data_IF_612897954013
#
_entry.id   IF_612897954013
#
_cell.length_a   1.000
_cell.length_b   1.000
_cell.length_c   1.000
_cell.angle_alpha   90.00
_cell.angle_beta   90.00
_cell.angle_gamma   90.00
#
_symmetry.space_group_name_H-M   'P 1'
#
loop_
_entity.id
_entity.type
_entity.pdbx_description
1 polymer ?
#
# COMPACT_ATOMS: atom_id res chain seq x y z
N UNK A 1 -4.57 19.02 3.39
CA UNK A 1 -4.06 19.02 1.60
C UNK A 1 -2.41 19.30 1.97
N UNK A 2 -1.81 19.78 2.75
CA UNK A 2 0.01 19.83 3.06
C UNK A 2 0.19 18.37 3.12
N UNK A 3 -0.17 17.93 4.24
CA UNK A 3 0.49 16.16 4.33
C UNK A 3 0.10 15.66 3.11
N UNK A 4 -1.01 15.79 2.25
CA UNK A 4 -1.49 14.76 1.05
C UNK A 4 -0.19 15.32 -0.35
N UNK A 5 0.27 16.73 -0.14
CA UNK A 5 1.09 17.08 -1.47
C UNK A 5 2.02 16.59 -0.70
N UNK A 6 3.28 16.75 0.59
CA UNK A 6 3.86 15.53 1.23
C UNK A 6 3.93 14.75 0.86
N UNK A 7 2.59 13.73 0.79
CA UNK A 7 2.92 11.88 0.76
C UNK A 7 3.05 11.95 -0.80
N UNK A 8 2.14 12.64 -1.95
CA UNK A 8 2.86 12.35 -3.17
C UNK A 8 4.36 12.91 -3.44
N UNK A 9 4.81 14.11 -3.27
CA UNK A 9 5.93 14.90 -3.38
C UNK A 9 6.98 13.47 -2.70
N UNK A 10 6.91 13.23 -1.31
CA UNK A 10 7.80 12.01 -1.27
C UNK A 10 7.74 10.84 -1.86
N UNK A 11 6.68 10.41 -2.11
CA UNK A 11 6.52 9.24 -3.00
C UNK A 11 6.98 8.86 -4.55
N UNK A 12 6.83 10.19 -5.11
CA UNK A 12 7.02 10.43 -6.27
C UNK A 12 8.92 11.41 -6.50
N UNK A 13 8.95 11.50 -5.25
CA UNK A 13 10.19 11.81 -5.02
C UNK A 13 11.40 10.35 -5.19
N UNK A 14 10.69 9.71 -3.97
CA UNK A 14 11.41 8.34 -3.52
C UNK A 14 11.51 7.28 -4.93
N UNK A 15 10.06 7.33 -5.86
CA UNK A 15 10.27 6.56 -6.61
C UNK A 15 10.98 7.51 -8.09
N UNK A 16 11.54 8.46 -8.17
CA UNK A 16 11.92 9.15 -9.16
C UNK A 16 13.79 8.83 -8.88
N UNK A 17 14.33 8.89 -7.50
CA UNK A 17 15.24 8.57 -6.99
C UNK A 17 15.93 7.09 -7.60
N UNK A 18 14.53 5.91 -6.84
CA UNK A 18 14.96 4.82 -7.66
C UNK A 18 14.99 4.16 -8.72
N UNK A 19 14.18 4.93 -9.43
CA UNK A 19 14.42 4.58 -11.08
C UNK A 19 15.57 5.34 -11.26
N UNK A 20 16.38 6.49 -11.25
CA UNK A 20 17.50 6.80 -11.57
C UNK A 20 18.49 5.95 -11.16
N UNK A 21 18.53 5.56 -9.87
CA UNK A 21 19.92 5.01 -9.31
C UNK A 21 20.19 3.25 -9.91
N UNK A 22 18.83 2.94 -10.15
CA UNK A 22 18.30 1.69 -9.97
C UNK A 22 18.04 0.75 -10.98
N UNK A 23 16.86 1.78 -11.68
CA UNK A 23 16.19 1.54 -12.97
C UNK A 23 17.24 1.17 -14.41
N UNK A 24 18.22 1.70 -14.27
CA UNK A 24 19.97 1.47 -15.06
C UNK A 24 20.29 0.39 -15.02
N UNK A 25 20.42 0.13 -13.47
CA UNK A 25 20.85 -1.98 -13.25
C UNK A 25 20.14 -2.69 -13.62
N UNK A 26 18.68 -2.62 -13.67
CA UNK A 26 17.74 -3.61 -13.62
C UNK A 26 17.49 -3.47 -15.23
N UNK A 27 17.71 -4.54 -15.93
CA UNK A 27 18.22 -4.62 -17.63
C UNK A 27 16.55 -5.62 -17.72
N UNK A 28 16.23 -6.39 -16.33
CA UNK A 28 14.49 -6.77 -16.97
C UNK A 28 13.50 -5.91 -16.72
N UNK A 29 12.62 -5.60 -18.00
CA UNK A 29 11.90 -4.67 -17.79
C UNK A 29 10.39 -4.98 -16.85
N UNK A 30 10.29 -6.21 -17.00
CA UNK A 30 9.02 -7.29 -15.77
C UNK A 30 9.87 -7.15 -14.41
N UNK A 31 10.72 -6.43 -14.21
CA UNK A 31 11.29 -6.45 -12.75
C UNK A 31 11.39 -5.28 -12.37
N UNK A 32 11.22 -4.39 -13.62
CA UNK A 32 11.41 -3.17 -13.36
C UNK A 32 9.63 -2.86 -12.99
N UNK A 33 9.09 -3.26 -13.65
CA UNK A 33 7.84 -3.01 -13.25
C UNK A 33 7.12 -3.23 -12.25
N UNK A 34 7.55 -4.62 -11.85
CA UNK A 34 6.98 -5.20 -10.37
C UNK A 34 7.39 -3.94 -9.86
N UNK A 35 8.80 -3.26 -9.21
CA UNK A 35 8.76 -2.40 -8.21
C UNK A 35 7.81 -0.76 -8.83
N UNK A 36 7.76 -0.84 -10.32
CA UNK A 36 7.52 0.59 -10.46
C UNK A 36 5.80 0.40 -9.82
N UNK A 37 4.88 -0.54 -9.90
CA UNK A 37 3.77 -0.71 -10.14
C UNK A 37 3.26 -1.14 -8.19
N UNK A 38 4.67 -1.28 -7.80
CA UNK A 38 3.60 -2.09 -6.92
C UNK A 38 4.24 -0.92 -5.42
N UNK A 39 5.29 -0.33 -6.02
CA UNK A 39 5.35 1.42 -5.12
C UNK A 39 4.54 2.57 -5.48
N UNK A 40 3.65 2.51 -6.29
CA UNK A 40 2.90 3.23 -7.26
C UNK A 40 1.22 2.78 -6.48
N UNK A 41 1.15 1.47 -6.26
CA UNK A 41 0.14 0.86 -5.70
C UNK A 41 0.12 1.37 -4.26
N UNK A 42 1.01 1.70 -3.43
CA UNK A 42 1.60 1.85 -2.08
C UNK A 42 1.61 3.12 -1.73
N UNK A 43 2.56 3.98 -2.46
CA UNK A 43 2.68 5.24 -2.31
C UNK A 43 2.02 6.82 -2.38
N UNK A 44 1.18 6.22 -4.20
CA UNK A 44 0.09 7.02 -4.54
C UNK A 44 -1.30 7.05 -4.53
N UNK A 45 -1.75 5.20 -5.10
CA UNK A 45 -2.97 5.25 -5.38
C UNK A 45 -3.64 5.09 -3.65
N UNK A 46 -2.72 4.37 -2.92
CA UNK A 46 -3.91 3.81 -1.13
C UNK A 46 -3.21 5.00 -0.60
N UNK A 47 -1.95 5.66 -0.63
CA UNK A 47 -2.23 7.40 0.26
C UNK A 47 -2.62 8.13 -0.59
N UNK A 48 -3.04 8.49 -1.64
CA UNK A 48 -4.25 9.19 -2.06
C UNK A 48 -5.25 8.95 -1.85
N UNK A 49 -6.35 7.96 -1.76
CA UNK A 49 -7.00 6.94 -1.37
C UNK A 49 -7.62 7.51 -0.30
N UNK A 50 -6.49 7.39 0.91
CA UNK A 50 -6.77 8.11 2.25
C UNK A 50 -7.01 9.40 3.03
N UNK A 51 -5.98 10.03 1.88
CA UNK A 51 -6.42 11.53 2.16
C UNK A 51 -7.02 11.94 1.17
N UNK A 52 -7.82 11.43 0.44
CA UNK A 52 -9.01 11.70 -0.31
C UNK A 52 -9.97 12.20 0.91
N UNK A 53 -10.31 10.93 1.60
CA UNK A 53 -11.49 10.64 2.99
C UNK A 53 -11.24 12.43 3.46
N UNK A 54 -10.31 12.37 3.80
CA UNK A 54 -9.69 13.75 4.97
C UNK A 54 -9.94 14.97 4.22
N UNK A 55 -10.03 15.39 3.39
CA UNK A 55 -10.53 16.52 2.40
C UNK A 55 -11.51 16.61 2.17
N UNK A 56 -12.06 17.97 2.48
CA UNK A 56 -13.52 18.38 2.51
C UNK A 56 -14.37 19.03 1.02
N UNK A 57 -12.53 18.89 0.05
CA UNK A 57 -12.68 20.35 -1.01
C UNK A 57 -13.86 19.42 -2.20
N UNK A 58 -13.96 18.13 -1.54
CA UNK A 58 -14.92 17.17 -2.57
C UNK A 58 -16.89 17.89 -3.00
N UNK A 59 -17.33 18.57 -2.35
CA UNK A 59 -18.71 19.23 -1.99
C UNK A 59 -19.45 18.17 -1.24
N UNK A 60 -19.37 17.02 -1.39
CA UNK A 60 -20.02 15.62 -0.71
C UNK A 60 -19.47 14.57 -0.58
N UNK A 61 -20.34 14.09 0.94
CA UNK A 61 -19.53 12.79 1.39
C UNK A 61 -19.49 11.79 0.08
N UNK A 62 -20.76 11.49 -0.81
CA UNK A 62 -20.71 10.68 -1.64
C UNK A 62 -19.69 10.59 -2.79
N UNK A 63 -19.21 11.90 -3.10
CA UNK A 63 -17.71 12.29 -4.08
C UNK A 63 -16.97 11.81 -3.49
N UNK A 64 -16.67 12.24 -2.37
CA UNK A 64 -15.57 11.27 -1.63
C UNK A 64 -15.61 10.05 -1.28
N UNK A 65 -16.51 9.68 -1.05
CA UNK A 65 -16.56 7.48 -0.85
C UNK A 65 -15.81 7.16 -2.64
N UNK A 66 -16.78 7.87 -3.41
CA UNK A 66 -16.40 7.23 -4.52
C UNK A 66 -15.09 7.79 -5.32
N UNK A 67 -14.30 8.05 -4.85
CA UNK A 67 -13.18 8.83 -5.71
C UNK A 67 -12.06 8.13 -4.52
N UNK A 68 -12.35 7.68 -3.25
CA UNK A 68 -11.28 7.00 -2.70
C UNK A 68 -11.74 5.29 -3.12
N UNK A 69 -12.87 5.00 -3.53
CA UNK A 69 -13.12 3.69 -3.91
C UNK A 69 -12.40 3.11 -5.17
N UNK A 70 -12.42 4.48 -5.98
CA UNK A 70 -11.44 4.49 -7.12
C UNK A 70 -10.24 4.13 -6.67
N UNK A 71 -9.22 4.95 -6.37
CA UNK A 71 -8.15 5.29 -6.07
C UNK A 71 -7.45 4.14 -5.30
N UNK A 72 -8.50 3.32 -4.63
CA UNK A 72 -8.28 2.17 -3.81
C UNK A 72 -8.04 0.94 -5.62
N UNK A 73 -9.01 1.24 -6.08
CA UNK A 73 -9.39 -0.03 -7.13
C UNK A 73 -8.04 -0.02 -7.69
N UNK A 74 -7.95 1.04 -8.44
CA UNK A 74 -6.30 1.64 -9.30
C UNK A 74 -5.07 1.04 -8.58
N UNK A 75 -5.20 1.19 -7.37
CA UNK A 75 -4.04 0.68 -6.42
C UNK A 75 -3.96 -0.70 -6.44
N UNK A 76 -5.34 -1.45 -6.43
CA UNK A 76 -5.48 -2.70 -6.54
C UNK A 76 -5.20 -3.66 -7.89
N UNK A 77 -5.54 -2.65 -8.61
CA UNK A 77 -5.01 -2.69 -10.50
C UNK A 77 -3.46 -2.88 -10.29
N UNK A 78 -3.11 -1.73 -9.98
CA UNK A 78 -1.28 -2.02 -10.14
C UNK A 78 -0.54 -2.75 -9.47
N UNK A 79 -1.00 -3.26 -7.94
CA UNK A 79 -1.00 -4.13 -7.50
C UNK A 79 -0.84 -5.13 -8.29
N UNK A 80 -1.40 -5.78 -8.45
CA UNK A 80 -2.18 -7.16 -9.38
C UNK A 80 -1.44 -7.25 -10.93
N UNK A 81 -1.08 -6.09 -11.33
CA UNK A 81 -0.31 -6.02 -12.54
C UNK A 81 1.03 -6.03 -12.03
N UNK A 82 1.91 -5.48 -10.75
CA UNK A 82 3.05 -5.41 -10.51
C UNK A 82 3.54 -6.77 -10.37
N UNK A 83 2.52 -7.72 -9.32
CA UNK A 83 2.88 -9.23 -9.38
C UNK A 83 2.55 -10.17 -10.43
N UNK A 84 1.94 -9.59 -11.50
CA UNK A 84 1.56 -10.15 -12.99
C UNK A 84 3.16 -10.62 -13.78
N UNK A 85 4.11 -9.49 -13.62
CA UNK A 85 5.29 -8.60 -14.13
C UNK A 85 6.26 -9.79 -13.44
N UNK A 86 6.01 -9.77 -12.14
CA UNK A 86 7.52 -10.52 -11.86
C UNK A 86 7.03 -12.30 -11.44
N UNK A 87 5.69 -12.91 -12.09
CA UNK A 87 5.34 -14.24 -12.56
C UNK A 87 5.92 -13.93 -14.04
N UNK A 88 5.81 -13.23 -15.01
CA UNK A 88 5.95 -13.20 -16.27
C UNK A 88 7.35 -13.35 -16.15
N UNK A 89 8.45 -12.44 -15.35
CA UNK A 89 9.93 -12.67 -15.15
C UNK A 89 9.98 -14.28 -15.26
N UNK A 90 10.10 -14.35 -13.89
CA UNK A 90 10.08 -16.34 -13.64
C UNK A 90 9.56 -16.96 -14.39
N UNK A 91 8.81 -16.67 -15.27
CA UNK A 91 8.10 -18.19 -16.34
C UNK A 91 9.33 -17.92 -17.48
N UNK A 92 9.79 -16.46 -17.90
CA UNK A 92 10.48 -15.87 -18.64
C UNK A 92 11.83 -17.18 -18.46
N UNK A 93 12.61 -16.29 -17.42
CA UNK A 93 14.07 -17.01 -17.21
C UNK A 93 14.19 -18.61 -16.02
N UNK A 94 12.48 -19.25 -16.42
CA UNK A 94 12.50 -20.17 -15.54
C UNK A 94 12.97 -20.61 -14.38
N UNK A 95 12.82 -19.37 -13.11
CA UNK A 95 12.87 -18.83 -12.04
C UNK A 95 11.70 -19.86 -11.35
N UNK A 96 12.30 -20.73 -10.33
CA UNK A 96 11.21 -20.95 -9.63
C UNK A 96 10.38 -20.10 -8.52
N UNK A 97 9.01 -20.22 -8.30
CA UNK A 97 7.94 -19.12 -8.09
C UNK A 97 7.95 -19.38 -6.65
N UNK A 98 7.12 -18.35 -5.97
CA UNK A 98 7.02 -17.99 -4.65
C UNK A 98 6.74 -19.71 -3.54
N UNK A 99 5.69 -20.00 -3.82
CA UNK A 99 5.15 -21.29 -3.85
C UNK A 99 5.74 -22.56 -3.97
N UNK A 100 7.31 -22.95 -4.73
CA UNK A 100 8.06 -23.97 -4.61
C UNK A 100 9.50 -23.46 -3.44
N UNK A 101 9.39 -24.90 -2.83
CA UNK A 101 10.33 -24.26 -1.78
C UNK A 101 11.56 -25.45 -2.77
N UNK A 102 12.76 -24.90 -2.15
CA UNK A 102 13.93 -25.30 -3.03
C UNK A 102 14.83 -25.73 -1.45
N UNK A 103 15.67 -26.88 -1.66
CA UNK A 103 16.44 -26.60 -0.32
C UNK A 103 17.86 -27.06 -1.21
N UNK A 104 18.85 -26.77 -0.47
CA UNK A 104 20.15 -27.28 -0.73
C UNK A 104 20.51 -28.73 -0.38
N UNK A 105 21.17 -29.40 -0.44
CA UNK A 105 21.14 -30.74 -0.29
C UNK A 105 21.84 -31.51 1.16
N UNK A 106 22.09 -30.14 1.80
CA UNK A 106 22.22 -29.78 3.23
C UNK A 106 21.09 -29.88 3.81
N UNK A 107 19.89 -29.52 3.11
CA UNK A 107 18.40 -29.32 3.76
C UNK A 107 17.90 -27.86 3.86
N UNK A 108 19.24 -26.74 4.03
CA UNK A 108 18.33 -25.65 4.16
C UNK A 108 18.02 -25.04 3.15
N UNK A 109 17.33 -23.46 3.36
CA UNK A 109 16.53 -23.13 1.90
C UNK A 109 17.63 -22.62 1.29
N UNK A 110 17.35 -22.49 -0.24
CA UNK A 110 17.73 -21.57 -1.15
C UNK A 110 16.78 -20.36 -1.35
N UNK A 111 17.24 -19.40 -1.09
CA UNK A 111 16.99 -18.18 -0.96
C UNK A 111 15.17 -18.41 0.04
N UNK A 112 15.28 -18.46 1.34
CA UNK A 112 14.18 -17.98 2.65
C UNK A 112 13.63 -16.72 2.14
N UNK A 113 14.51 -15.49 2.22
CA UNK A 113 14.17 -14.14 2.02
C UNK A 113 13.36 -14.02 0.98
N UNK A 114 13.66 -14.25 -0.21
CA UNK A 114 12.98 -14.06 -1.58
C UNK A 114 11.68 -14.68 -1.65
N UNK A 115 11.34 -15.92 -0.66
CA UNK A 115 9.87 -16.63 -0.84
C UNK A 115 9.50 -15.97 -0.19
N UNK A 116 9.44 -15.75 1.16
CA UNK A 116 9.26 -14.88 2.20
C UNK A 116 8.71 -13.52 1.65
N UNK A 117 9.52 -12.88 0.92
CA UNK A 117 9.06 -11.74 0.72
C UNK A 117 7.58 -11.78 -0.55
N UNK A 118 7.63 -12.70 -1.50
CA UNK A 118 6.66 -13.06 -2.45
C UNK A 118 5.54 -13.83 -1.96
N UNK A 119 5.29 -14.72 -0.60
CA UNK A 119 4.57 -15.04 -0.13
C UNK A 119 3.79 -14.28 0.83
N UNK A 120 4.39 -13.24 1.08
CA UNK A 120 3.85 -11.98 1.93
C UNK A 120 2.96 -11.06 0.92
N UNK A 121 3.61 -10.82 -0.02
CA UNK A 121 3.43 -9.89 -1.17
C UNK A 121 1.64 -10.81 -1.45
N UNK A 122 1.86 -11.83 -2.24
CA UNK A 122 0.38 -12.44 -2.73
C UNK A 122 -0.73 -12.57 -1.68
N UNK A 123 0.04 -13.26 -0.25
CA UNK A 123 -0.84 -12.87 0.94
C UNK A 123 -1.67 -10.96 0.77
N UNK A 124 -1.14 -10.35 1.14
CA UNK A 124 -1.03 -8.99 0.68
C UNK A 124 -2.02 -8.16 -0.39
N UNK A 125 -1.68 -9.14 -1.37
CA UNK A 125 -2.50 -8.70 -2.66
C UNK A 125 -4.02 -9.09 -2.98
N UNK A 126 -4.03 -10.38 -2.09
CA UNK A 126 -5.04 -10.74 -1.76
C UNK A 126 -6.27 -9.95 -0.28
N UNK A 127 -5.49 -9.70 0.29
CA UNK A 127 -6.13 -8.68 1.53
C UNK A 127 -6.53 -7.26 0.62
N UNK A 128 -5.59 -6.65 -0.10
CA UNK A 128 -6.07 -5.64 -0.96
C UNK A 128 -7.12 -5.50 -1.48
N UNK A 129 -7.10 -6.82 -2.00
CA UNK A 129 -8.69 -6.91 -2.84
C UNK A 129 -9.98 -7.63 -2.01
N UNK A 130 -9.89 -7.93 -1.29
CA UNK A 130 -10.96 -8.39 0.03
C UNK A 130 -11.22 -6.50 0.39
N UNK A 131 -10.30 -5.77 0.66
CA UNK A 131 -10.72 -4.46 1.66
C UNK A 131 -11.30 -3.39 0.14
N UNK A 132 -10.58 -3.73 -0.80
CA UNK A 132 -11.05 -2.79 -2.18
C UNK A 132 -12.80 -2.89 -2.46
N UNK A 133 -13.45 -4.42 -2.09
CA UNK A 133 -13.91 -5.07 -2.40
C UNK A 133 -15.28 -4.14 -1.33
N UNK A 134 -14.86 -4.26 -0.20
CA UNK A 134 -15.28 -3.45 0.98
C UNK A 134 -15.94 -2.26 0.88
N UNK A 135 -15.46 -1.25 -0.06
CA UNK A 135 -16.12 0.12 -1.04
C UNK A 135 -17.54 -0.08 -1.25
N UNK A 136 -17.81 -0.76 -2.41
CA UNK A 136 -18.91 -0.76 -2.91
C UNK A 136 -19.70 -1.23 -2.34
N UNK A 137 -19.94 -2.56 -1.22
CA UNK A 137 -20.68 -2.79 0.06
C UNK A 137 -20.67 -1.71 0.65
N UNK A 138 -20.19 -0.99 1.72
CA UNK A 138 -19.95 0.36 2.59
C UNK A 138 -20.89 1.16 2.25
N UNK A 139 -20.71 1.50 0.46
CA UNK A 139 -20.81 2.91 -0.23
C UNK A 139 -22.04 2.40 -1.13
N UNK A 140 -23.12 1.19 -1.31
CA UNK A 140 -24.13 1.12 -1.49
C UNK A 140 -25.06 1.59 -1.41
N UNK A 141 -26.07 2.48 -2.14
CA UNK A 141 -27.51 3.08 -1.33
C UNK A 141 -27.89 2.11 -0.63
N UNK A 142 -28.39 2.84 0.14
CA UNK A 142 -29.63 1.83 1.73
C UNK A 142 -28.61 1.22 2.17
N UNK A 143 -27.43 1.03 2.49
CA UNK A 143 -26.33 0.93 3.63
C UNK A 143 -26.86 1.32 4.82
N UNK A 144 -27.27 0.54 5.83
CA UNK A 144 -27.54 1.10 6.83
C UNK A 144 -26.65 1.94 8.04
N UNK A 145 -27.43 2.83 8.91
CA UNK A 145 -25.94 3.59 9.51
C UNK A 145 -25.67 2.60 10.71
N UNK A 146 -26.04 1.85 10.97
CA UNK A 146 -25.72 0.89 11.73
C UNK A 146 -24.63 -0.29 11.15
N UNK A 147 -24.84 -0.36 10.47
CA UNK A 147 -23.94 -1.74 9.45
C UNK A 147 -22.19 -0.45 9.18
N UNK A 148 -22.64 1.07 8.91
CA UNK A 148 -21.51 1.73 8.77
C UNK A 148 -20.74 1.36 9.86
N UNK A 149 -22.07 2.21 11.13
CA UNK A 149 -20.89 2.36 12.79
C UNK A 149 -19.92 1.19 13.21
N UNK A 150 -20.36 0.39 13.46
CA UNK A 150 -19.65 -1.11 13.39
C UNK A 150 -18.75 -1.34 12.41
N UNK A 151 -19.07 -1.61 11.07
CA UNK A 151 -18.17 -1.96 10.22
C UNK A 151 -17.01 -0.80 9.87
N UNK A 152 -17.16 0.31 10.13
CA UNK A 152 -16.13 1.35 9.62
C UNK A 152 -14.83 1.64 10.42
N UNK A 153 -15.51 1.65 12.30
CA UNK A 153 -13.75 0.87 12.49
C UNK A 153 -13.12 0.05 11.99
N UNK A 154 -13.39 -0.53 11.96
CA UNK A 154 -12.59 -2.81 11.72
C UNK A 154 -12.07 -2.01 10.06
N UNK A 155 -12.91 -1.66 9.33
CA UNK A 155 -12.01 -1.15 7.80
C UNK A 155 -11.42 -0.75 7.65
N UNK A 156 -11.51 1.02 8.52
CA UNK A 156 -10.59 1.78 8.63
C UNK A 156 -9.14 1.50 9.28
N UNK A 157 -9.15 0.41 10.15
CA UNK A 157 -8.34 0.00 11.16
C UNK A 157 -7.19 -1.49 10.13
N UNK A 158 -7.96 -1.94 9.29
CA UNK A 158 -7.85 -3.15 8.44
C UNK A 158 -6.52 -2.40 7.42
N UNK A 159 -7.06 -1.33 6.94
CA UNK A 159 -6.79 -0.47 5.91
C UNK A 159 -5.65 0.41 6.44
N UNK A 160 -5.27 0.43 7.57
CA UNK A 160 -3.69 1.41 8.08
C UNK A 160 -3.35 0.08 8.63
N UNK A 161 -3.42 -1.32 9.12
CA UNK A 161 -2.36 -2.48 9.79
C UNK A 161 -2.15 -2.74 8.13
N UNK A 162 -2.65 -2.77 6.87
CA UNK A 162 -2.68 -3.39 5.66
C UNK A 162 -1.21 -2.40 5.03
N UNK A 163 -1.72 -0.94 4.93
CA UNK A 163 -0.52 0.03 4.36
C UNK A 163 0.58 -0.36 5.01
N UNK A 164 0.76 -0.53 6.51
CA UNK A 164 2.45 -1.05 7.34
C UNK A 164 2.48 -2.02 6.64
N UNK A 165 1.57 -3.08 6.41
CA UNK A 165 2.90 -4.53 5.86
C UNK A 165 3.00 -4.28 4.75
N UNK A 166 2.27 -3.36 3.92
CA UNK A 166 2.92 -3.11 2.20
C UNK A 166 4.24 -2.35 2.44
N UNK A 167 4.02 -1.70 3.61
CA UNK A 167 5.52 -0.67 3.61
C UNK A 167 6.37 -1.44 4.40
N UNK A 168 6.19 -2.57 4.75
CA UNK A 168 7.68 -3.79 5.28
C UNK A 168 7.40 -4.26 4.24
N UNK A 169 6.78 -5.09 3.57
CA UNK A 169 7.08 -5.57 2.35
C UNK A 169 7.74 -4.89 0.87
N UNK A 170 7.57 -3.42 0.91
CA UNK A 170 8.48 -2.65 0.00
C UNK A 170 9.98 -2.48 0.78
N UNK A 171 9.98 -2.15 1.72
CA UNK A 171 11.31 -2.50 2.22
C UNK A 171 12.13 -3.55 2.00
N UNK A 172 11.38 -4.62 2.17
CA UNK A 172 11.87 -6.07 2.55
C UNK A 172 12.19 -6.14 0.91
N UNK A 173 11.60 -5.94 -0.35
CA UNK A 173 11.84 -5.97 -1.65
C UNK A 173 12.81 -5.23 -1.64
N UNK A 174 13.01 -3.88 -1.63
CA UNK A 174 14.39 -2.84 -1.34
C UNK A 174 15.33 -3.63 -1.22
N UNK A 175 15.44 -4.70 -0.30
CA UNK A 175 16.47 -5.15 0.32
C UNK A 175 16.89 -6.57 -0.31
N UNK A 176 15.99 -7.16 -0.84
CA UNK A 176 16.29 -8.29 -2.05
C UNK A 176 17.07 -7.73 -3.35
N UNK A 177 16.33 -6.88 -3.61
CA UNK A 177 16.62 -5.67 -4.99
C UNK A 177 18.34 -5.24 -4.81
N UNK A 178 18.55 -4.61 -3.69
CA UNK A 178 19.70 -3.81 -3.15
C UNK A 178 20.38 -4.52 -2.16
N UNK A 179 21.02 -5.48 -2.56
CA UNK A 179 22.56 -6.09 -1.40
C UNK A 179 22.90 -5.02 -0.41
N UNK A 180 22.71 -3.70 -0.67
CA UNK A 180 23.37 -1.95 -0.34
C UNK A 180 22.03 -1.10 -0.49
N UNK A 181 21.08 -1.49 0.72
CA UNK A 181 20.24 -0.67 0.67
C UNK A 181 20.35 0.88 0.60
N UNK A 182 20.55 1.60 -0.03
CA UNK A 182 20.53 2.69 0.08
C UNK A 182 19.77 3.28 1.23
N UNK A 183 20.27 3.78 2.27
CA UNK A 183 19.81 4.16 3.84
C UNK A 183 18.19 5.60 3.11
N UNK A 184 18.38 6.39 2.19
CA UNK A 184 17.69 7.39 2.06
C UNK A 184 15.80 6.28 1.50
N UNK A 185 16.47 5.66 0.13
CA UNK A 185 15.15 4.82 -0.40
C UNK A 185 14.49 3.91 1.11
N UNK A 186 15.21 3.54 2.00
CA UNK A 186 14.33 2.91 3.28
C UNK A 186 13.80 3.92 4.12
N UNK A 187 14.86 4.74 4.21
CA UNK A 187 13.79 6.59 5.02
C UNK A 187 12.56 6.69 4.22
N UNK A 188 13.04 6.94 2.80
CA UNK A 188 11.76 7.17 2.36
C UNK A 188 10.38 6.34 1.79
N UNK A 189 10.78 5.18 2.14
CA UNK A 189 9.43 3.93 2.21
C UNK A 189 8.67 4.52 3.86
N UNK A 190 10.13 4.03 4.23
CA UNK A 190 9.62 3.96 6.38
C UNK A 190 9.09 5.03 6.41
N UNK A 191 9.22 6.43 5.98
CA UNK A 191 8.21 7.83 6.12
C UNK A 191 7.10 7.91 5.59
N UNK A 192 7.44 7.41 4.55
CA UNK A 192 5.79 7.61 3.46
C UNK A 192 5.15 6.58 4.29
N UNK A 193 5.06 6.05 4.39
CA UNK A 193 4.32 4.61 5.89
C UNK A 193 3.80 5.37 6.95
N UNK A 194 5.13 5.61 7.52
CA UNK A 194 4.62 6.23 8.55
C UNK A 194 3.63 7.34 8.35
N UNK A 195 3.85 8.39 7.56
CA UNK A 195 2.74 9.55 7.13
C UNK A 195 1.16 8.62 7.07
N UNK A 196 1.35 7.42 6.11
CA UNK A 196 0.12 7.01 5.94
C UNK A 196 -0.37 6.81 7.07
N UNK A 197 0.06 5.88 8.10
CA UNK A 197 -0.51 5.65 9.53
C UNK A 197 -0.83 6.63 10.89
N UNK A 198 -0.08 7.54 10.67
CA UNK A 198 -0.50 8.61 11.57
C UNK A 198 -1.82 9.13 11.91
N UNK A 199 -2.23 8.58 13.44
CA UNK A 199 -3.58 9.10 13.56
C UNK A 199 -3.66 10.43 13.55
N UNK A 200 -5.03 11.18 13.41
CA UNK A 200 -5.23 12.41 13.88
C UNK A 200 -5.71 12.13 15.13
N UNK A 201 -5.10 11.51 16.05
CA UNK A 201 -5.71 11.02 17.20
C UNK A 201 -5.75 12.51 18.44
N UNK A 202 -5.18 13.52 18.01
CA UNK A 202 -5.68 14.73 18.80
C UNK A 202 -6.78 15.80 18.78
N UNK A 203 -6.76 15.93 17.56
CA UNK A 203 -7.96 16.73 16.96
C UNK A 203 -9.42 16.80 16.92
N UNK A 204 -9.80 15.22 16.97
CA UNK A 204 -11.23 14.91 16.88
C UNK A 204 -11.52 14.19 18.30
N UNK A 205 -10.56 13.60 19.37
CA UNK A 205 -10.49 13.70 20.60
C UNK A 205 -10.92 15.01 21.35
N UNK A 206 -10.46 15.94 21.18
CA UNK A 206 -10.56 16.99 21.66
C UNK A 206 -11.66 17.95 21.37
N UNK A 207 -12.19 17.80 20.21
CA UNK A 207 -13.34 18.20 19.89
C UNK A 207 -14.77 17.60 20.20
N UNK A 208 -14.10 16.23 20.77
CA UNK A 208 -15.83 15.28 21.42
C UNK A 208 -15.46 15.75 22.90
N UNK A 209 -14.68 16.35 23.19
CA UNK A 209 -14.71 16.80 24.72
C UNK A 209 -15.13 18.04 24.66
N UNK A 210 -14.94 18.67 23.55
CA UNK A 210 -15.28 20.34 23.66
C UNK A 210 -16.94 20.37 23.07
N UNK A 211 -17.64 19.59 22.51
CA UNK A 211 -19.20 19.34 22.30
C UNK A 211 -19.65 18.70 23.43
N UNK A 212 -19.42 18.19 24.20
CA UNK A 212 -20.18 17.55 25.78
C UNK A 212 -19.88 18.37 26.60
N UNK A 213 -18.63 19.63 26.47
CA UNK A 213 -18.65 20.52 27.77
C UNK A 213 -19.37 21.25 27.03
N UNK A 214 -20.09 21.87 26.17
CA UNK A 214 -21.10 23.18 25.82
C UNK A 214 -22.86 22.27 25.73
N UNK A 215 -22.99 20.92 25.90
CA UNK A 215 -24.12 20.81 26.15
C UNK A 215 -24.60 20.09 27.53
N UNK A 216 -23.52 20.93 28.39
CA UNK A 216 -23.96 20.70 30.02
C UNK A 216 -23.97 22.22 30.49
#
# INVERSE_FOLDING_TARGET
>A
MLRLLTQISVGTSTFYYAYKQYGQQISDPYFFNHIFFGLAAILIFAGIGNAVMKVKLLGTKANTRFLHGFFMSLGTFALVYSVYNVYTAFNLYQKPHAFVFEYNQDGSFINLFGKAHGLMGYFLTGIFGLLSLAVPIMFKPGTSKEFLAQNGPSHALGGKIFIFLLGIQAIFGAYLCFKHVDPILTIGIAFSVFLAILPYSNQQQQNKNQSDKKQK
#
